data_IF_839352233536
#
_entry.id   IF_839352233536
#
_cell.length_a   1.000
_cell.length_b   1.000
_cell.length_c   1.000
_cell.angle_alpha   90.00
_cell.angle_beta   90.00
_cell.angle_gamma   90.00
#
_symmetry.space_group_name_H-M   'P 1'
#
loop_
_entity.id
_entity.type
_entity.pdbx_description
1 polymer ?
#
# COMPACT_ATOMS: atom_id res chain seq x y z
N UNK A 1 -15.84 -8.08 11.17
CA UNK A 1 -15.25 -8.74 10.44
C UNK A 1 -13.81 -8.26 10.40
N UNK A 2 -12.92 -9.26 9.43
CA UNK A 2 -12.02 -9.06 9.17
C UNK A 2 -11.53 -9.30 7.05
N UNK A 3 -11.11 -8.46 6.96
CA UNK A 3 -10.52 -8.58 5.51
C UNK A 3 -9.29 -8.46 5.01
N UNK A 4 -8.65 -9.34 4.90
CA UNK A 4 -6.90 -9.30 4.60
C UNK A 4 -7.11 -8.26 3.15
N UNK A 5 -6.04 -7.45 3.16
CA UNK A 5 -5.32 -6.26 2.10
C UNK A 5 -4.11 -6.18 1.95
N UNK A 6 -3.36 -6.72 0.87
CA UNK A 6 -2.73 -7.21 0.69
C UNK A 6 -1.23 -5.28 0.82
N UNK A 7 -0.67 -4.56 0.83
CA UNK A 7 -0.06 -3.86 0.94
C UNK A 7 1.26 -4.01 -0.36
N UNK A 8 1.29 -3.46 -1.19
CA UNK A 8 2.42 -3.55 -2.39
C UNK A 8 2.94 -2.44 -2.66
N UNK A 9 4.56 -2.55 -3.02
CA UNK A 9 5.27 -2.12 -3.33
C UNK A 9 5.32 -1.54 -4.90
N UNK A 10 5.26 0.02 -5.64
CA UNK A 10 4.72 0.11 -6.44
C UNK A 10 5.62 1.15 -6.70
N UNK A 11 5.84 1.36 -8.62
CA UNK A 11 7.02 2.22 -9.08
C UNK A 11 6.06 2.23 -10.63
N UNK A 12 6.66 3.76 -11.18
CA UNK A 12 5.88 4.10 -12.26
C UNK A 12 6.23 3.28 -13.35
N UNK A 13 4.98 2.78 -14.16
CA UNK A 13 5.44 2.06 -15.57
C UNK A 13 6.88 2.11 -16.20
N UNK A 14 7.08 1.32 -16.69
CA UNK A 14 8.69 1.56 -16.97
C UNK A 14 9.75 1.92 -16.04
N UNK A 15 9.70 1.57 -14.85
CA UNK A 15 10.41 1.80 -13.74
C UNK A 15 11.58 0.77 -14.41
N UNK A 16 12.89 0.76 -13.87
CA UNK A 16 13.70 -0.39 -14.14
C UNK A 16 13.83 -1.75 -13.23
N UNK A 17 12.83 -1.52 -11.96
CA UNK A 17 12.87 -2.35 -10.77
C UNK A 17 11.81 -3.26 -11.62
N UNK A 18 10.91 -2.65 -12.06
CA UNK A 18 10.06 -3.20 -12.65
C UNK A 18 10.18 -4.61 -13.25
N UNK A 19 11.10 -4.68 -13.79
CA UNK A 19 11.29 -6.10 -14.60
C UNK A 19 11.90 -6.93 -13.85
N UNK A 20 12.45 -6.92 -13.17
CA UNK A 20 13.31 -7.44 -12.00
C UNK A 20 12.48 -8.97 -11.94
N UNK A 21 12.92 -9.82 -11.41
CA UNK A 21 11.74 -11.36 -11.19
C UNK A 21 11.71 -10.61 -9.64
N UNK A 22 12.91 -10.08 -8.63
CA UNK A 22 12.44 -9.68 -7.19
C UNK A 22 13.55 -8.57 -7.17
N UNK A 23 12.85 -7.64 -6.52
CA UNK A 23 13.84 -6.83 -5.97
C UNK A 23 14.46 -6.90 -4.43
N UNK A 24 16.15 -6.90 -4.13
CA UNK A 24 16.24 -7.05 -2.54
C UNK A 24 15.93 -5.55 -1.90
N UNK A 25 15.69 -5.89 -0.59
CA UNK A 25 15.54 -4.44 0.22
C UNK A 25 15.91 -3.78 0.41
N UNK A 26 16.92 -3.86 0.50
CA UNK A 26 18.48 -3.04 -0.03
C UNK A 26 18.54 -2.15 -0.85
N UNK A 27 18.27 -2.69 -2.05
CA UNK A 27 18.13 -1.60 -3.44
C UNK A 27 17.25 -0.93 -3.77
N UNK A 28 15.56 -1.37 -2.89
CA UNK A 28 14.62 -0.84 -3.03
C UNK A 28 14.72 0.25 -1.69
N UNK A 29 15.62 0.49 -0.90
CA UNK A 29 15.27 1.30 0.46
C UNK A 29 16.35 2.29 0.04
N UNK A 30 16.86 2.67 -1.24
CA UNK A 30 17.72 3.61 -1.62
C UNK A 30 17.47 3.95 -2.76
N UNK A 31 15.75 3.97 -3.51
CA UNK A 31 15.35 4.28 -4.03
C UNK A 31 14.43 5.64 -3.63
N UNK A 32 13.80 6.37 -4.39
CA UNK A 32 13.00 8.05 -3.93
C UNK A 32 11.37 7.25 -3.26
N UNK A 33 11.03 7.68 -2.51
CA UNK A 33 9.75 7.46 -1.98
C UNK A 33 9.05 8.33 -1.60
N UNK A 34 7.51 8.25 -2.20
CA UNK A 34 6.51 8.83 -1.31
C UNK A 34 5.53 7.53 -0.56
N UNK A 35 5.63 8.60 0.92
CA UNK A 35 4.83 7.25 1.65
C UNK A 35 3.64 7.66 2.69
N UNK A 36 2.86 7.20 3.25
CA UNK A 36 1.75 7.77 4.10
C UNK A 36 2.59 8.21 5.17
N UNK A 37 1.89 9.12 6.00
CA UNK A 37 2.88 9.35 7.44
C UNK A 37 2.25 8.46 8.07
N UNK A 38 3.67 8.29 9.24
CA UNK A 38 4.04 7.94 10.62
C UNK A 38 2.91 7.52 11.37
N UNK A 39 2.83 6.06 11.72
CA UNK A 39 0.89 6.13 12.78
C UNK A 39 0.28 5.03 11.59
N UNK A 40 -0.08 5.33 10.52
CA UNK A 40 -0.49 4.43 10.00
C UNK A 40 -0.04 3.44 9.83
N UNK A 41 -0.88 2.08 9.82
CA UNK A 41 -0.15 0.75 10.32
C UNK A 41 0.47 -0.03 9.65
N UNK A 42 0.43 0.24 8.07
CA UNK A 42 1.19 -0.42 6.96
C UNK A 42 2.18 0.40 6.72
N UNK A 43 2.88 1.82 7.08
CA UNK A 43 3.97 2.53 7.21
C UNK A 43 4.66 1.89 8.28
N UNK A 44 3.81 2.11 9.49
CA UNK A 44 4.61 1.08 11.10
C UNK A 44 5.07 0.35 10.38
N UNK A 45 4.60 -0.75 9.83
CA UNK A 45 4.74 -2.24 9.91
C UNK A 45 6.02 -2.04 8.72
N UNK A 46 6.23 -1.51 7.52
CA UNK A 46 7.23 -1.28 6.41
C UNK A 46 8.48 -0.55 7.36
N UNK A 47 8.48 0.20 8.60
CA UNK A 47 9.67 0.43 8.91
C UNK A 47 10.11 -0.13 9.97
N UNK A 48 9.44 -1.19 10.40
CA UNK A 48 9.47 -2.01 11.49
C UNK A 48 10.52 -2.91 10.64
N UNK A 49 10.18 -3.80 9.14
CA UNK A 49 11.19 -4.43 8.50
C UNK A 49 11.73 -4.55 7.79
N UNK A 50 12.25 -2.71 7.99
CA UNK A 50 13.49 -2.11 7.41
C UNK A 50 14.76 -1.76 8.28
N UNK A 51 13.65 -1.66 9.78
CA UNK A 51 14.59 -1.70 10.78
C UNK A 51 15.07 -3.15 11.91
N UNK A 52 14.75 -4.07 11.24
CA UNK A 52 14.75 -5.32 11.26
C UNK A 52 16.22 -5.76 10.52
N UNK A 53 16.56 -4.78 9.47
CA UNK A 53 17.56 -5.74 8.30
C UNK A 53 18.57 -4.19 9.04
N UNK A 54 18.36 -3.41 9.65
CA UNK A 54 19.19 -2.24 9.67
C UNK A 54 19.21 -1.41 8.59
N UNK A 55 17.74 -1.12 7.84
CA UNK A 55 17.74 -0.30 6.50
C UNK A 55 16.41 0.59 7.37
N UNK A 56 16.71 1.77 6.26
CA UNK A 56 15.38 2.35 6.65
C UNK A 56 15.44 3.63 5.24
N UNK A 57 13.97 3.45 5.11
CA UNK A 57 13.73 4.28 4.01
C UNK A 57 13.26 6.09 4.56
N UNK A 58 13.70 7.07 3.73
CA UNK A 58 13.47 8.37 4.17
C UNK A 58 12.79 9.03 3.13
N UNK A 59 11.41 8.87 2.89
CA UNK A 59 10.56 9.41 2.14
C UNK A 59 10.44 11.53 1.93
N UNK A 60 10.72 11.89 0.51
CA UNK A 60 10.93 12.98 0.15
C UNK A 60 9.56 13.95 0.41
N UNK A 61 8.05 12.75 0.45
CA UNK A 61 6.85 13.05 0.28
C UNK A 61 6.59 12.46 1.67
N UNK A 62 5.67 12.97 2.78
CA UNK A 62 4.77 11.95 3.01
C UNK A 62 3.23 12.90 3.54
N UNK A 63 2.26 11.46 3.22
CA UNK A 63 0.96 12.52 3.21
C UNK A 63 -0.24 11.79 3.21
N UNK A 64 -0.89 12.14 4.00
CA UNK A 64 -2.07 11.00 4.39
C UNK A 64 -2.76 10.46 3.59
N UNK A 65 -2.37 10.72 2.12
CA UNK A 65 -3.59 10.17 1.45
C UNK A 65 -3.25 9.50 0.43
N UNK A 66 -3.19 8.39 0.86
CA UNK A 66 -2.76 6.81 -0.30
C UNK A 66 -3.21 7.05 -1.45
N UNK A 67 -4.68 7.78 -1.90
CA UNK A 67 -5.20 7.50 -3.08
C UNK A 67 -4.41 8.81 -4.07
N UNK A 68 -4.32 9.86 -3.50
CA UNK A 68 -2.74 10.80 -4.14
C UNK A 68 -1.65 9.83 -4.17
N UNK A 69 -1.18 10.06 -3.15
CA UNK A 69 0.47 8.92 -3.72
C UNK A 69 -0.01 8.16 -4.38
N UNK A 70 -0.69 7.63 -5.11
CA UNK A 70 -0.90 6.59 -6.07
C UNK A 70 -0.72 7.12 -7.21
N UNK A 71 -1.53 8.56 -7.43
CA UNK A 71 -1.68 9.59 -8.54
C UNK A 71 -0.31 10.15 -8.69
N UNK A 72 0.54 10.04 -7.90
CA UNK A 72 2.04 10.96 -7.85
C UNK A 72 2.96 10.06 -8.16
N UNK A 73 2.36 8.33 -7.77
CA UNK A 73 3.54 7.33 -8.78
C UNK A 73 2.78 7.51 -10.39
N UNK A 74 2.16 7.40 -10.26
CA UNK A 74 1.45 7.77 -12.18
C UNK A 74 2.59 8.69 -12.60
N UNK A 75 2.55 9.73 -11.69
CA UNK A 75 3.20 10.60 -12.60
C UNK A 75 4.77 10.56 -12.45
N UNK A 76 5.04 9.77 -12.02
CA UNK A 76 6.80 9.12 -12.03
C UNK A 76 7.79 10.17 -11.32
N UNK A 77 6.78 10.50 -9.65
CA UNK A 77 7.92 11.00 -9.20
C UNK A 77 8.38 9.96 -7.96
N UNK A 78 8.14 8.85 -8.03
CA UNK A 78 8.81 7.90 -7.23
C UNK A 78 7.97 6.63 -7.04
N UNK A 79 8.27 5.67 -5.89
CA UNK A 79 8.19 4.25 -5.62
C UNK A 79 6.97 5.02 -4.11
N UNK A 80 6.29 3.78 -3.89
CA UNK A 80 5.21 4.17 -2.76
C UNK A 80 4.83 2.92 -2.08
N UNK A 81 4.06 2.21 -1.23
CA UNK A 81 4.16 1.17 -0.36
C UNK A 81 2.26 1.51 0.04
N UNK A 82 1.47 0.89 -1.02
CA UNK A 82 0.64 1.66 -0.72
C UNK A 82 -0.62 -0.04 -0.81
N UNK A 83 -2.01 0.20 -0.02
CA UNK A 83 -3.16 -0.75 -0.18
C UNK A 83 -2.84 -1.50 -1.83
N UNK A 84 -3.23 -3.02 -1.89
CA UNK A 84 -3.64 -2.92 -2.91
C UNK A 84 -4.67 -2.72 -3.82
N UNK A 85 -5.61 -2.37 -3.02
CA UNK A 85 -7.14 -1.85 -3.40
C UNK A 85 -7.52 -0.24 -3.86
N UNK A 86 -6.09 0.45 -3.64
CA UNK A 86 -6.05 1.51 -3.98
C UNK A 86 -5.25 1.95 -5.54
N UNK A 87 -4.58 0.95 -5.91
CA UNK A 87 -3.97 0.62 -6.78
C UNK A 87 -4.12 0.05 -7.78
N UNK A 88 -4.81 -0.91 -7.20
CA UNK A 88 -5.44 -1.51 -8.46
C UNK A 88 -5.72 -1.27 -9.79
N UNK A 89 -7.06 -0.28 -9.66
CA UNK A 89 -7.16 -0.11 -10.82
C UNK A 89 -5.75 0.74 -11.72
N UNK A 90 -5.25 1.61 -11.34
CA UNK A 90 -3.86 2.00 -11.71
C UNK A 90 -3.10 0.82 -12.44
N UNK A 91 -3.03 -0.31 -11.21
CA UNK A 91 -1.91 -1.28 -12.03
C UNK A 91 -2.98 -2.29 -13.46
N UNK A 92 -4.15 -2.16 -13.39
CA UNK A 92 -4.89 -2.82 -14.31
C UNK A 92 -4.91 -2.21 -15.47
N UNK A 93 -4.67 -0.59 -15.32
CA UNK A 93 -4.49 0.08 -16.65
C UNK A 93 -3.14 0.03 -17.35
N UNK A 94 -1.96 -0.26 -16.53
CA UNK A 94 -0.95 -0.47 -17.03
C UNK A 94 -0.06 1.12 -16.16
N UNK A 95 -0.72 2.01 -15.92
CA UNK A 95 -0.27 3.45 -15.18
C UNK A 95 0.94 3.48 -14.22
N UNK A 96 0.74 2.24 -13.59
CA UNK A 96 2.15 1.72 -12.46
C UNK A 96 2.36 0.16 -12.67
N UNK A 97 3.44 -0.22 -11.60
CA UNK A 97 3.98 -1.11 -12.11
C UNK A 97 4.12 -1.99 -10.62
N UNK A 98 3.91 -3.09 -10.29
CA UNK A 98 4.12 -4.19 -8.70
C UNK A 98 5.00 -4.27 -8.94
N UNK A 99 6.13 -4.06 -7.72
CA UNK A 99 7.33 -4.45 -7.52
C UNK A 99 7.34 -5.88 -6.86
N UNK A 100 7.99 -6.97 -7.04
CA UNK A 100 8.18 -7.98 -6.22
C UNK A 100 9.18 -8.08 -5.33
N UNK A 101 8.84 -8.14 -3.97
CA UNK A 101 9.88 -7.48 -2.88
C UNK A 101 9.45 -8.64 -1.86
N UNK A 102 10.27 -10.21 -2.01
CA UNK A 102 9.61 -10.97 -1.38
C UNK A 102 10.39 -10.92 0.25
N UNK A 103 10.81 -10.13 0.64
CA UNK A 103 11.90 -9.78 1.42
C UNK A 103 10.95 -8.79 2.49
N UNK A 104 9.77 -8.52 1.78
CA UNK A 104 9.16 -7.60 2.50
C UNK A 104 7.64 -7.63 2.40
N UNK A 105 6.75 -8.57 3.07
CA UNK A 105 5.36 -8.88 2.56
C UNK A 105 4.44 -8.51 3.38
N UNK A 106 3.27 -7.53 3.06
CA UNK A 106 2.76 -6.63 4.81
C UNK A 106 1.07 -7.30 4.19
N UNK A 107 0.40 -7.43 4.92
CA UNK A 107 -1.02 -8.04 4.30
C UNK A 107 -1.64 -7.11 6.05
N UNK A 108 -2.35 -6.02 5.67
CA UNK A 108 -3.56 -5.40 6.17
C UNK A 108 -4.59 -6.22 6.68
N UNK A 109 -5.09 -6.03 7.61
CA UNK A 109 -6.34 -6.58 8.36
C UNK A 109 -7.16 -5.21 8.37
N UNK A 110 -8.27 -5.29 7.18
CA UNK A 110 -9.49 -4.31 7.72
C UNK A 110 -10.86 -4.84 8.50
N UNK A 111 -11.32 -4.10 9.72
CA UNK A 111 -12.11 -4.59 10.42
C UNK A 111 -13.06 -4.07 10.62
N UNK A 112 -14.53 -4.14 9.62
CA UNK A 112 -16.10 -3.23 10.19
C UNK A 112 -16.15 -3.50 11.63
N UNK A 113 -16.80 -2.39 12.13
CA UNK A 113 -17.58 -2.10 13.54
C UNK A 113 -18.55 -1.71 13.86
N UNK A 114 -19.87 -2.29 14.07
CA UNK A 114 -20.84 -1.40 14.63
C UNK A 114 -21.49 -1.69 15.59
N UNK A 115 -21.96 -0.89 16.58
CA UNK A 115 -22.84 -0.90 17.25
C UNK A 115 -23.89 -1.92 17.18
N UNK A 116 -23.92 -3.07 17.77
CA UNK A 116 -25.51 -3.97 18.12
C UNK A 116 -26.48 -3.11 18.26
N UNK A 117 -26.77 -2.20 18.98
CA UNK A 117 -27.94 -1.26 19.50
C UNK A 117 -28.03 -0.51 18.63
N UNK A 118 -27.55 -0.12 17.47
CA UNK A 118 -27.32 0.53 16.72
C UNK A 118 -28.40 0.24 15.28
N UNK A 119 -29.34 0.89 14.96
CA UNK A 119 -29.82 0.45 13.80
C UNK A 119 -28.90 0.81 12.46
N UNK A 120 -29.44 -0.44 11.99
CA UNK A 120 -28.49 -0.78 10.72
C UNK A 120 -29.57 -0.20 9.58
N UNK A 121 -28.73 1.05 8.52
CA UNK A 121 -29.76 1.28 7.27
C UNK A 121 -29.45 0.55 6.20
N UNK A 122 -30.52 0.34 5.43
CA UNK A 122 -30.21 -1.09 3.98
C UNK A 122 -28.68 -0.63 3.88
N UNK A 123 -28.65 1.21 3.48
CA UNK A 123 -26.99 0.99 2.60
C UNK A 123 -25.82 0.70 3.49
N UNK A 124 -25.90 0.84 4.96
CA UNK A 124 -24.84 0.11 5.93
C UNK A 124 -24.88 -1.10 5.92
N UNK A 125 -25.87 -1.77 5.53
CA UNK A 125 -26.25 -3.44 5.60
C UNK A 125 -25.08 -4.19 4.24
N UNK A 126 -25.90 -3.10 3.23
CA UNK A 126 -25.36 -3.80 1.69
C UNK A 126 -23.86 -3.08 1.70
N UNK A 127 -23.13 -2.29 2.21
CA UNK A 127 -21.48 -1.99 2.81
C UNK A 127 -21.11 -3.31 3.41
N UNK A 128 -21.67 -3.54 4.44
CA UNK A 128 -20.88 -4.82 5.33
C UNK A 128 -20.86 -5.94 4.39
N UNK A 129 -22.05 -6.00 3.84
CA UNK A 129 -22.04 -7.52 2.80
C UNK A 129 -20.91 -7.92 1.57
N UNK A 130 -21.03 -6.31 0.95
CA UNK A 130 -20.25 -6.23 0.04
C UNK A 130 -18.47 -6.33 0.27
N UNK A 131 -18.53 -6.38 1.89
CA UNK A 131 -17.05 -6.17 2.48
C UNK A 131 -17.01 -7.49 2.68
N UNK A 132 -17.75 -8.12 3.05
CA UNK A 132 -18.13 -9.38 3.34
C UNK A 132 -17.78 -10.65 2.63
N UNK A 133 -17.58 -10.29 1.06
CA UNK A 133 -17.44 -10.65 0.08
C UNK A 133 -16.14 -11.30 -0.38
#
# INVERSE_FOLDING_TARGET
VNVPEPVCFVAPAGHPLADKAEVPLDVLAQQEFLLTERGMSYRDALDQRLAARGLSIHPYIELGSASLLCQMVERGMGLSFLPEYIVRPALSAGRIARLNVPDCTVTMHRQLFYHKDKWLTPQMKAFIELVNQ
#
